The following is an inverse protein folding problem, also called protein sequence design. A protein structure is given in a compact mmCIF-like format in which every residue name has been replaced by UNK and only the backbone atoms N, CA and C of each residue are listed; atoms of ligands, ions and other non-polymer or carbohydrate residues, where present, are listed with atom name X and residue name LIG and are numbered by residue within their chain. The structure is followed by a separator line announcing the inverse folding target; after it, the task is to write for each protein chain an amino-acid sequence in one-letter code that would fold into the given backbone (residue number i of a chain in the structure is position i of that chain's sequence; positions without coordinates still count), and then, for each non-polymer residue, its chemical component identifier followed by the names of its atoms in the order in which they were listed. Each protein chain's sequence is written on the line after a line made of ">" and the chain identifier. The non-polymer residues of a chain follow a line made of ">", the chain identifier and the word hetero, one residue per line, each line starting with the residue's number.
data_IF_882381147989
#
_entry.id   IF_882381147989
#
_cell.length_a   1.000
_cell.length_b   1.000
_cell.length_c   1.000
_cell.angle_alpha   90.00
_cell.angle_beta   90.00
_cell.angle_gamma   90.00
#
_symmetry.space_group_name_H-M   'P 1'
#
loop_
_entity.id
_entity.type
_entity.pdbx_description
1 polymer ?
#
# COMPACT_ATOMS: atom_id res chain seq x y z
N UNK A 1 23.20 15.42 -11.40
CA UNK A 1 21.94 15.20 -10.46
C UNK A 1 21.82 13.33 -10.60
N UNK A 2 22.45 12.52 -9.79
CA UNK A 2 22.57 11.38 -10.25
C UNK A 2 20.83 10.71 -9.67
N UNK A 3 20.08 10.11 -10.96
CA UNK A 3 18.81 9.48 -10.28
C UNK A 3 19.60 8.04 -9.30
N UNK A 4 18.63 8.18 -8.41
CA UNK A 4 19.40 7.41 -6.80
C UNK A 4 18.81 5.92 -7.19
N UNK A 5 19.78 5.03 -6.65
CA UNK A 5 19.36 3.64 -6.97
C UNK A 5 18.15 3.12 -5.96
N UNK A 6 17.58 3.72 -5.29
CA UNK A 6 16.35 3.96 -4.79
C UNK A 6 15.04 4.22 -6.20
N UNK A 7 15.54 4.96 -6.87
CA UNK A 7 14.31 5.09 -8.05
C UNK A 7 14.65 3.99 -9.34
N UNK A 8 16.09 3.49 -9.41
CA UNK A 8 16.15 2.49 -10.48
C UNK A 8 15.93 1.48 -9.69
N UNK A 9 16.08 0.94 -8.39
CA UNK A 9 15.28 -0.28 -7.71
C UNK A 9 13.58 -0.50 -7.84
N UNK A 10 13.09 1.02 -7.71
CA UNK A 10 11.84 1.30 -7.07
C UNK A 10 11.29 0.79 -9.01
N UNK A 11 12.11 1.31 -10.05
CA UNK A 11 11.57 1.28 -11.02
C UNK A 11 12.12 -0.19 -11.86
N UNK A 12 12.56 -0.94 -10.87
CA UNK A 12 12.73 -2.64 -11.91
C UNK A 12 11.48 -3.24 -10.75
N UNK A 13 11.52 -3.10 -9.81
CA UNK A 13 10.48 -3.72 -9.11
C UNK A 13 9.18 -3.08 -9.35
N UNK A 14 8.92 -2.19 -10.15
CA UNK A 14 7.32 -1.19 -10.53
C UNK A 14 7.59 -2.28 -11.92
N UNK A 15 8.52 -1.94 -12.45
CA UNK A 15 8.80 -2.88 -13.89
C UNK A 15 8.33 -4.13 -14.21
N UNK A 16 9.28 -4.87 -12.88
CA UNK A 16 8.91 -6.54 -13.20
C UNK A 16 7.43 -7.09 -12.78
N UNK A 17 6.66 -6.23 -12.36
CA UNK A 17 5.15 -6.37 -11.89
C UNK A 17 5.12 -6.60 -10.46
N UNK A 18 4.65 -5.61 -9.62
CA UNK A 18 4.15 -6.51 -8.19
C UNK A 18 3.32 -7.49 -8.71
N UNK A 19 4.46 -8.71 -8.26
CA UNK A 19 3.73 -9.78 -8.12
C UNK A 19 2.59 -10.11 -7.26
N UNK A 20 1.58 -9.76 -7.86
CA UNK A 20 -0.18 -9.87 -7.42
C UNK A 20 -0.39 -11.56 -7.70
N UNK A 21 -0.57 -12.28 -6.33
CA UNK A 21 -1.01 -13.70 -6.47
C UNK A 21 -2.34 -14.16 -6.00
N UNK A 22 -3.15 -15.22 -6.56
CA UNK A 22 -3.97 -15.60 -5.96
C UNK A 22 -4.00 -15.64 -4.43
N UNK A 23 -4.30 -15.56 -3.67
CA UNK A 23 -4.73 -15.79 -2.09
C UNK A 23 -5.51 -16.87 -2.21
N UNK A 24 -5.60 -18.12 -2.18
CA UNK A 24 -6.53 -19.15 -1.63
C UNK A 24 -7.71 -19.08 -0.13
N UNK A 25 -6.75 -18.39 0.39
CA UNK A 25 -7.13 -18.29 1.83
C UNK A 25 -7.62 -16.25 2.21
N UNK A 26 -7.86 -16.06 0.91
CA UNK A 26 -8.13 -14.50 1.28
C UNK A 26 -9.76 -14.30 1.96
N UNK A 27 -9.79 -13.37 3.34
CA UNK A 27 -10.63 -13.36 3.83
C UNK A 27 -11.84 -13.48 3.36
N UNK A 28 -13.14 -13.88 3.89
CA UNK A 28 -14.55 -13.52 3.61
C UNK A 28 -14.78 -11.82 3.88
N UNK A 29 -16.07 -11.43 3.34
CA UNK A 29 -16.37 -9.97 3.88
C UNK A 29 -17.07 -10.12 5.50
N UNK A 30 -17.22 -11.33 5.15
CA UNK A 30 -17.62 -11.54 7.17
C UNK A 30 -16.48 -11.50 8.03
N UNK A 31 -15.35 -11.93 7.66
CA UNK A 31 -14.32 -11.85 8.55
C UNK A 31 -13.67 -10.82 8.49
N UNK A 32 -13.13 -9.95 7.64
CA UNK A 32 -12.51 -8.47 7.01
C UNK A 32 -13.86 -8.01 8.51
N UNK A 33 -14.85 -7.67 8.01
CA UNK A 33 -15.86 -6.89 8.51
C UNK A 33 -16.55 -7.46 9.88
N UNK A 34 -15.76 -8.49 10.24
CA UNK A 34 -16.09 -8.37 11.96
C UNK A 34 -15.92 -7.53 13.15
N UNK A 35 -15.27 -6.86 13.24
CA UNK A 35 -14.60 -5.89 13.90
C UNK A 35 -14.92 -4.61 13.14
N UNK A 36 -15.47 -4.25 12.36
CA UNK A 36 -16.36 -3.09 11.83
C UNK A 36 -16.88 -2.15 12.75
N UNK A 37 -16.93 -0.68 12.02
CA UNK A 37 -17.84 0.40 12.83
C UNK A 37 -18.72 0.13 12.12
N UNK A 38 -20.54 0.43 12.75
CA UNK A 38 -21.49 0.16 11.99
C UNK A 38 -21.36 1.68 10.79
N UNK A 39 -20.62 2.70 11.12
CA UNK A 39 -20.83 4.33 10.66
C UNK A 39 -19.74 4.37 10.11
N UNK A 40 -18.72 3.27 9.46
CA UNK A 40 -17.48 3.53 9.00
C UNK A 40 -18.09 4.59 7.83
N UNK A 41 -17.41 5.84 7.48
CA UNK A 41 -17.42 6.41 6.05
C UNK A 41 -16.40 6.14 5.05
N UNK A 42 -15.14 5.44 5.54
CA UNK A 42 -14.35 4.86 4.16
C UNK A 42 -13.81 3.37 5.17
N UNK A 43 -14.09 2.30 4.32
CA UNK A 43 -13.83 0.94 4.69
C UNK A 43 -11.59 0.70 3.70
N UNK A 44 -10.77 0.67 4.37
CA UNK A 44 -9.55 0.41 3.45
C UNK A 44 -9.65 -1.26 3.31
N UNK A 45 -9.17 -1.92 2.70
CA UNK A 45 -8.68 -3.15 2.82
C UNK A 45 -7.31 -3.23 1.87
N UNK A 46 -6.62 -4.13 2.64
CA UNK A 46 -5.07 -4.87 1.79
C UNK A 46 -4.97 -6.63 2.26
N UNK A 47 -5.12 -7.10 1.15
CA UNK A 47 -4.70 -8.81 1.47
C UNK A 47 -3.02 -8.98 0.82
N UNK A 48 -2.58 -8.62 2.54
CA UNK A 48 -1.25 -8.86 2.69
C UNK A 48 -0.13 -10.30 1.73
N UNK A 49 -1.27 -11.33 2.24
CA UNK A 49 -0.75 -12.84 1.84
C UNK A 49 -0.74 -12.87 0.37
N UNK A 50 -1.69 -12.06 -0.89
CA UNK A 50 -1.11 -11.88 -2.36
C UNK A 50 -0.62 -11.02 -2.71
N UNK A 51 0.38 -10.25 -2.22
CA UNK A 51 1.28 -9.32 -2.32
C UNK A 51 2.41 -9.42 -1.83
N UNK A 52 3.06 -9.58 -0.27
CA UNK A 52 4.35 -9.14 0.20
C UNK A 52 5.12 -10.60 -0.02
N UNK A 53 4.21 -12.05 -0.08
CA UNK A 53 5.83 -13.17 0.13
C UNK A 53 6.39 -13.09 -1.82
N UNK A 54 5.04 -12.96 -2.07
CA UNK A 54 5.70 -12.93 -3.95
C UNK A 54 6.58 -12.05 -4.06
N UNK A 55 6.27 -10.54 -3.80
CA UNK A 55 6.96 -9.48 -4.14
C UNK A 55 8.60 -9.62 -3.04
N UNK A 56 8.64 -10.42 -1.75
CA UNK A 56 9.71 -10.16 -1.36
C UNK A 56 10.59 -11.55 -1.73
N UNK A 57 10.12 -12.62 -2.58
CA UNK A 57 10.71 -13.64 -3.27
C UNK A 57 11.43 -13.10 -4.59
N UNK A 58 11.18 -12.16 -4.93
CA UNK A 58 11.10 -11.62 -6.17
C UNK A 58 12.28 -10.54 -5.70
N UNK A 59 12.41 -9.42 -4.67
CA UNK A 59 13.40 -8.71 -4.02
C UNK A 59 14.66 -9.65 -3.72
N UNK A 60 14.54 -10.69 -2.89
CA UNK A 60 15.27 -11.54 -2.73
C UNK A 60 16.14 -12.02 -4.05
N UNK A 61 15.52 -12.42 -4.78
CA UNK A 61 16.25 -13.16 -6.24
C UNK A 61 16.93 -11.85 -7.59
N UNK A 62 16.31 -10.70 -7.31
CA UNK A 62 16.78 -9.87 -7.59
C UNK A 62 18.69 -9.65 -8.13
N UNK A 63 19.50 -9.90 -6.95
CA UNK A 63 20.93 -10.53 -7.83
C UNK A 63 21.34 -11.80 -8.18
N UNK A 64 20.58 -12.60 -8.67
CA UNK A 64 20.58 -13.80 -9.25
C UNK A 64 20.05 -13.37 -10.65
N UNK A 65 19.19 -12.09 -11.09
CA UNK A 65 19.11 -11.92 -12.80
C UNK A 65 20.80 -11.43 -13.22
N UNK A 66 20.24 -12.10 -14.66
CA UNK A 66 21.25 -11.96 -15.62
C UNK A 66 21.95 -10.87 -16.12
N UNK A 67 20.95 -9.76 -15.53
CA UNK A 67 21.40 -8.06 -16.14
C UNK A 67 22.05 -7.82 -14.23
N UNK A 68 21.45 -8.12 -13.30
CA UNK A 68 22.10 -7.64 -12.54
C UNK A 68 23.71 -7.91 -12.37
N UNK A 69 23.51 -9.55 -12.19
CA UNK A 69 24.73 -10.14 -12.12
C UNK A 69 25.91 -9.65 -12.99
N UNK A 70 25.57 -9.25 -14.21
CA UNK A 70 26.36 -9.26 -15.37
C UNK A 70 27.41 -7.34 -15.28
N UNK A 71 26.62 -7.28 -14.00
CA UNK A 71 27.43 -5.93 -13.42
C UNK A 71 27.57 -5.99 -11.84
N UNK A 72 29.02 -6.35 -11.21
CA UNK A 72 29.37 -6.56 -9.93
C UNK A 72 29.06 -5.57 -8.75
N UNK A 73 29.17 -4.35 -9.64
CA UNK A 73 28.57 -2.85 -8.93
C UNK A 73 27.42 -3.13 -8.42
N UNK A 74 26.06 -3.26 -9.10
CA UNK A 74 24.70 -3.25 -9.37
C UNK A 74 24.39 -3.97 -8.63
N UNK A 75 24.98 -5.33 -8.74
CA UNK A 75 24.67 -6.31 -7.97
C UNK A 75 24.95 -6.30 -6.03
N UNK A 76 26.40 -5.41 -6.01
CA UNK A 76 26.71 -5.55 -4.83
C UNK A 76 25.33 -4.37 -3.97
N UNK A 77 25.23 -3.29 -4.70
CA UNK A 77 24.24 -2.50 -4.53
C UNK A 77 22.73 -2.81 -4.02
N UNK A 78 22.88 -3.91 -5.32
CA UNK A 78 21.04 -4.67 -4.68
C UNK A 78 20.95 -5.56 -3.51
N UNK A 79 22.32 -6.04 -3.19
CA UNK A 79 22.42 -6.88 -2.14
C UNK A 79 22.73 -6.46 -0.63
N UNK A 80 22.71 -4.92 -1.05
CA UNK A 80 23.25 -4.19 0.17
C UNK A 80 22.08 -3.47 0.76
N UNK A 81 21.14 -2.84 -0.06
CA UNK A 81 19.60 -2.57 -0.19
C UNK A 81 18.54 -3.75 0.39
N UNK A 82 18.89 -5.01 -0.33
CA UNK A 82 18.10 -6.25 0.26
C UNK A 82 18.97 -6.28 2.06
N UNK A 83 19.92 -6.29 2.12
CA UNK A 83 20.30 -6.20 3.42
C UNK A 83 19.95 -4.92 3.96
N UNK A 84 19.61 -4.02 4.01
CA UNK A 84 18.85 -3.39 4.93
C UNK A 84 17.41 -3.59 5.09
N UNK A 85 16.57 -3.89 4.30
CA UNK A 85 15.30 -4.85 3.92
C UNK A 85 15.01 -5.78 5.19
N UNK A 86 16.34 -6.76 4.78
CA UNK A 86 16.38 -8.00 5.87
C UNK A 86 16.54 -7.35 7.03
N UNK A 87 17.42 -6.36 7.48
CA UNK A 87 17.90 -6.11 8.53
C UNK A 87 17.07 -5.01 9.70
N UNK A 88 15.88 -4.54 9.15
CA UNK A 88 14.70 -3.57 9.22
C UNK A 88 13.61 -4.94 9.52
N UNK A 89 13.25 -5.83 8.62
CA UNK A 89 12.25 -7.22 8.73
C UNK A 89 12.78 -7.59 9.99
N UNK A 90 14.43 -8.15 10.37
CA UNK A 90 14.71 -9.03 11.39
C UNK A 90 14.27 -7.91 12.68
N UNK A 91 14.75 -6.78 12.94
CA UNK A 91 14.46 -6.34 13.67
C UNK A 91 12.89 -5.86 14.25
N UNK A 92 12.30 -5.25 13.00
CA UNK A 92 10.88 -5.80 13.73
C UNK A 92 10.52 -6.88 14.26
N UNK A 93 10.84 -8.18 13.35
CA UNK A 93 10.46 -9.31 14.06
C UNK A 93 10.98 -9.76 15.46
N UNK A 94 12.66 -9.46 15.85
CA UNK A 94 13.05 -9.43 17.10
C UNK A 94 12.07 -8.60 18.22
N UNK A 95 11.90 -7.66 17.71
CA UNK A 95 11.39 -6.59 18.76
C UNK A 95 9.96 -6.48 19.03
N UNK A 96 9.12 -7.08 18.01
CA UNK A 96 7.23 -7.75 17.70
C UNK A 96 6.71 -9.12 18.57
N UNK A 97 7.95 -9.99 17.81
CA UNK A 97 7.61 -11.34 17.38
C UNK A 97 6.86 -11.53 16.21
N UNK A 98 6.52 -10.37 15.16
CA UNK A 98 6.02 -10.31 14.17
C UNK A 98 6.28 -10.66 12.55
N UNK A 99 6.90 -11.31 11.75
CA UNK A 99 7.21 -11.36 10.63
C UNK A 99 6.50 -10.69 9.55
N UNK A 100 6.33 -9.96 8.88
CA UNK A 100 5.53 -8.90 8.29
C UNK A 100 5.45 -9.90 6.95
N UNK A 101 6.33 -10.81 6.13
CA UNK A 101 6.15 -11.40 5.21
C UNK A 101 5.29 -12.82 5.12
N UNK A 102 5.38 -13.49 7.07
CA UNK A 102 4.51 -14.99 7.18
C UNK A 102 3.29 -14.56 7.82
N UNK A 103 3.22 -13.74 8.65
CA UNK A 103 2.57 -13.34 9.56
C UNK A 103 1.37 -12.52 9.49
N UNK A 104 1.03 -11.80 8.14
CA UNK A 104 -0.09 -10.67 8.16
C UNK A 104 -0.48 -11.65 6.91
N UNK A 105 -2.09 -11.71 6.55
CA UNK A 105 -2.61 -12.33 5.88
C UNK A 105 -3.56 -11.07 5.09
N UNK A 106 -4.07 -10.18 6.07
CA UNK A 106 -4.72 -9.40 5.89
C UNK A 106 -5.08 -7.96 6.66
N UNK A 107 -5.22 -6.66 6.20
CA UNK A 107 -5.48 -5.72 6.98
C UNK A 107 -6.74 -5.04 6.65
N UNK A 108 -7.38 -5.05 7.43
CA UNK A 108 -9.08 -3.87 7.15
C UNK A 108 -9.25 -2.54 8.28
N UNK A 109 -8.92 -1.48 7.40
CA UNK A 109 -9.09 -0.11 8.30
C UNK A 109 -10.65 0.71 8.20
N UNK A 110 -11.10 1.03 8.83
CA UNK A 110 -12.36 1.05 9.38
C UNK A 110 -12.38 2.71 9.62
N UNK A 111 -12.86 4.13 8.75
CA UNK A 111 -12.60 5.00 9.56
C UNK A 111 -14.38 6.06 9.60
N UNK A 112 -14.17 7.15 10.51
CA UNK A 112 -15.51 8.03 10.62
C UNK A 112 -14.66 9.29 10.73
N UNK A 113 -15.67 9.80 9.98
CA UNK A 113 -15.34 11.55 9.80
C UNK A 113 -15.96 12.09 10.74
N UNK A 114 -15.17 12.74 11.94
CA UNK A 114 -15.84 13.48 13.16
C UNK A 114 -15.53 14.74 12.65
N UNK A 115 -16.70 16.06 12.92
CA UNK A 115 -16.36 17.46 12.07
C UNK A 115 -15.52 17.78 13.16
N UNK A 116 -14.45 18.65 12.90
CA UNK A 116 -13.40 19.62 13.99
C UNK A 116 -12.53 18.62 15.05
N UNK A 117 -12.74 17.70 14.34
CA UNK A 117 -11.93 16.69 15.71
C UNK A 117 -11.05 15.36 14.80
N UNK A 118 -10.33 14.83 15.33
CA UNK A 118 -9.46 13.64 14.89
C UNK A 118 -10.46 12.38 14.26
N UNK A 119 -10.70 12.04 13.14
CA UNK A 119 -11.35 10.59 12.88
C UNK A 119 -11.26 9.62 13.70
N UNK A 120 -12.47 8.91 14.03
CA UNK A 120 -12.69 7.45 15.01
C UNK A 120 -11.98 6.77 13.77
N UNK A 121 -11.01 5.87 14.27
CA UNK A 121 -10.80 4.07 13.61
C UNK A 121 -10.31 3.42 14.14
N UNK A 122 -10.51 2.37 13.46
CA UNK A 122 -10.00 0.99 13.70
C UNK A 122 -9.88 -0.05 12.49
N UNK A 123 -8.22 -0.33 12.94
CA UNK A 123 -7.31 -1.21 12.00
C UNK A 123 -7.46 -2.56 12.22
N UNK A 124 -7.96 -3.61 11.60
CA UNK A 124 -8.37 -4.98 12.25
C UNK A 124 -6.71 -5.80 11.03
N UNK A 125 -6.00 -6.62 11.61
CA UNK A 125 -5.22 -7.37 10.94
C UNK A 125 -5.30 -8.76 11.38
N UNK A 126 -5.48 -9.27 10.34
CA UNK A 126 -5.21 -10.79 10.37
C UNK A 126 -3.94 -11.72 10.59
N UNK A 127 -4.26 -12.30 11.39
CA UNK A 127 -2.39 -12.77 11.23
C UNK A 127 -2.19 -13.96 12.27
N UNK A 128 -0.87 -14.20 12.76
CA UNK A 128 -0.05 -14.98 13.91
C UNK A 128 0.29 -14.43 14.65
N UNK A 129 -1.11 -13.65 15.62
CA UNK A 129 -0.86 -12.81 16.39
C UNK A 129 -0.99 -13.63 17.75
N UNK A 130 -0.28 -13.51 18.69
CA UNK A 130 -0.46 -13.84 20.28
C UNK A 130 -0.83 -12.61 21.52
N UNK A 131 -1.36 -12.89 22.26
CA UNK A 131 -0.71 -11.81 23.79
C UNK A 131 0.19 -11.47 23.97
N UNK A 132 1.17 -12.82 23.65
CA UNK A 132 2.88 -12.33 24.21
C UNK A 132 3.62 -11.23 22.52
N UNK A 133 2.67 -10.91 21.98
CA UNK A 133 3.23 -9.82 21.08
C UNK A 133 2.80 -8.84 21.46
N UNK A 134 1.86 -8.28 22.05
CA UNK A 134 1.22 -7.26 22.66
C UNK A 134 2.63 -6.95 23.95
N UNK A 135 3.14 -7.58 24.87
CA UNK A 135 3.57 -7.85 25.95
C UNK A 135 5.06 -7.08 25.32
N UNK A 136 5.49 -7.85 24.54
CA UNK A 136 6.65 -7.20 24.03
C UNK A 136 6.49 -5.51 23.18
N UNK A 137 5.39 -5.10 22.28
CA UNK A 137 5.01 -4.27 22.08
C UNK A 137 5.38 -3.07 23.14
N UNK A 138 4.32 -3.43 24.19
CA UNK A 138 4.25 -2.59 25.77
C UNK A 138 5.63 -2.37 26.20
N UNK A 139 6.45 -3.13 26.41
CA UNK A 139 8.04 -3.55 27.06
C UNK A 139 8.48 -2.07 26.43
N UNK A 140 8.38 -2.08 24.81
CA UNK A 140 9.31 -1.21 24.21
C UNK A 140 8.74 -0.33 24.52
N UNK A 141 7.57 0.38 24.38
CA UNK A 141 6.76 1.55 24.50
C UNK A 141 6.42 2.20 25.76
N UNK A 142 6.94 1.46 26.94
CA UNK A 142 6.77 1.82 28.35
C UNK A 142 5.58 1.77 28.15
N UNK A 143 4.80 0.78 27.90
CA UNK A 143 3.17 1.32 28.35
C UNK A 143 2.76 -0.11 29.13
N UNK A 144 1.72 -0.17 29.91
CA UNK A 144 0.82 -0.98 30.48
C UNK A 144 0.18 -2.28 29.66
N UNK A 145 0.14 -3.34 29.39
CA UNK A 145 -0.58 -4.22 29.13
C UNK A 145 -1.97 -4.25 29.70
N UNK A 146 -3.71 -4.12 29.53
CA UNK A 146 -4.45 -4.85 30.43
C UNK A 146 -5.65 -5.50 29.63
N UNK A 147 -5.98 -6.72 30.56
CA UNK A 147 -6.66 -7.60 30.29
C UNK A 147 -7.88 -7.22 29.73
N UNK A 148 -8.62 -7.29 28.61
CA UNK A 148 -10.16 -6.76 28.14
C UNK A 148 -10.43 -8.35 27.64
N UNK A 149 -11.84 -8.75 28.26
CA UNK A 149 -12.32 -9.85 27.76
C UNK A 149 -11.50 -11.09 27.88
N UNK A 150 -11.52 -11.74 26.72
CA UNK A 150 -10.72 -12.69 26.33
C UNK A 150 -8.98 -11.94 25.99
N UNK A 151 -9.16 -10.92 25.56
CA UNK A 151 -8.08 -10.46 24.56
C UNK A 151 -7.00 -9.48 25.94
N UNK A 152 -6.11 -9.07 25.35
CA UNK A 152 -4.88 -7.78 25.70
C UNK A 152 -4.82 -7.13 24.85
N UNK A 153 -4.46 -5.64 25.03
CA UNK A 153 -4.37 -4.85 25.06
C UNK A 153 -3.43 -3.76 25.76
N UNK A 154 -3.02 -2.68 24.86
CA UNK A 154 -1.55 -1.74 25.57
C UNK A 154 -2.85 -0.22 24.77
N UNK A 155 -1.99 0.48 25.51
CA UNK A 155 -2.60 2.15 25.80
C UNK A 155 -1.53 2.89 26.23
N UNK A 156 -1.35 3.71 25.79
CA UNK A 156 0.02 4.94 26.02
C UNK A 156 -0.91 6.17 25.93
N UNK A 157 -1.66 6.92 26.86
CA UNK A 157 -1.79 8.37 27.05
C UNK A 157 -3.12 8.68 26.15
N UNK A 158 -2.73 9.12 25.04
CA UNK A 158 -4.06 9.44 23.63
C UNK A 158 -3.39 8.62 22.62
N UNK A 159 -2.20 8.10 22.80
CA UNK A 159 -2.08 7.44 21.61
C UNK A 159 -2.98 5.94 21.11
N UNK A 160 -3.08 5.91 20.19
CA UNK A 160 -3.63 4.55 19.68
C UNK A 160 -3.58 3.57 20.31
N UNK A 161 -4.77 2.78 20.71
CA UNK A 161 -4.55 1.85 21.29
C UNK A 161 -4.83 0.49 20.43
N UNK A 162 -3.51 -0.46 20.89
CA UNK A 162 -3.29 -2.16 20.73
C UNK A 162 -3.48 -3.18 21.02
N UNK A 163 -4.44 -3.93 20.39
CA UNK A 163 -4.55 -5.44 21.32
C UNK A 163 -4.58 -6.20 20.46
N UNK A 164 -4.74 -7.45 21.16
CA UNK A 164 -5.21 -8.56 20.36
C UNK A 164 -6.54 -9.71 21.23
N UNK A 165 -6.93 -10.03 20.14
CA UNK A 165 -8.00 -10.83 20.57
C UNK A 165 -7.36 -12.35 20.91
N UNK A 166 -8.00 -13.01 21.63
CA UNK A 166 -8.15 -14.63 22.24
C UNK A 166 -7.99 -15.69 20.47
N UNK A 167 -8.13 -14.58 19.63
CA UNK A 167 -8.13 -15.30 18.21
C UNK A 167 -6.97 -15.10 17.89
N UNK A 168 -6.16 -14.68 17.98
CA UNK A 168 -4.71 -14.07 17.63
C UNK A 168 -4.95 -12.85 16.26
N UNK A 169 -6.33 -11.83 16.84
CA UNK A 169 -6.75 -10.99 15.23
C UNK A 169 -6.06 -9.69 16.10
N UNK A 170 -5.37 -8.68 15.52
CA UNK A 170 -4.50 -7.41 15.93
C UNK A 170 -5.88 -6.24 16.02
N UNK A 171 -6.21 -5.88 16.21
CA UNK A 171 -6.91 -4.31 16.54
C UNK A 171 -5.89 -3.15 17.31
N UNK A 172 -6.23 -2.07 16.31
CA UNK A 172 -5.24 -1.09 16.65
C UNK A 172 -6.10 0.19 15.92
N UNK A 173 -6.80 1.13 17.10
CA UNK A 173 -7.47 2.40 16.85
C UNK A 173 -7.85 3.31 17.91
N UNK A 174 -9.12 3.80 17.94
CA UNK A 174 -9.26 5.05 19.27
C UNK A 174 -9.38 3.88 20.51
N UNK A 175 -8.93 3.97 20.97
CA UNK A 175 -8.94 3.27 22.31
C UNK A 175 -10.20 2.26 23.03
N UNK A 176 -11.36 3.59 22.50
CA UNK A 176 -12.53 3.52 23.94
C UNK A 176 -12.92 2.24 22.16
N UNK A 177 -12.74 2.12 20.81
CA UNK A 177 -13.07 1.55 19.92
C UNK A 177 -12.28 -0.52 20.05
N UNK A 178 -11.21 -0.20 20.27
CA UNK A 178 -10.55 -1.30 20.36
C UNK A 178 -10.79 -1.84 21.51
N UNK A 179 -10.82 -1.23 23.12
CA UNK A 179 -11.67 -1.72 24.25
C UNK A 179 -12.97 -2.56 23.97
N UNK A 180 -13.74 -2.01 23.39
CA UNK A 180 -15.15 -2.36 22.72
C UNK A 180 -14.76 -3.89 21.66
N UNK A 181 -14.06 -3.96 20.81
CA UNK A 181 -13.71 -4.79 19.86
C UNK A 181 -13.25 -6.14 20.36
N UNK A 182 -12.02 -5.73 21.92
CA UNK A 182 -12.01 -7.12 22.61
C UNK A 182 -13.02 -7.68 23.82
N UNK A 183 -13.67 -7.03 24.11
CA UNK A 183 -15.12 -7.50 25.23
C UNK A 183 -16.33 -8.72 24.78
N UNK A 184 -15.80 -9.86 25.63
CA UNK A 184 -16.24 -11.23 25.62
C UNK A 184 -17.80 -10.74 24.82
N UNK A 185 -18.48 -9.73 24.86
CA UNK A 185 -19.60 -9.54 24.56
C UNK A 185 -19.69 -8.64 23.04
N UNK A 186 -18.89 -8.78 22.74
CA UNK A 186 -18.43 -7.79 20.94
C UNK A 186 -19.79 -8.87 20.45
N UNK A 187 -20.19 -8.12 19.61
CA UNK A 187 -20.54 -9.00 18.12
C UNK A 187 -20.54 -8.17 16.86
N UNK A 188 -20.27 -8.41 15.47
CA UNK A 188 -20.17 -7.65 14.59
C UNK A 188 -21.20 -7.10 14.22
N UNK A 189 -21.73 -5.82 13.74
CA UNK A 189 -22.69 -4.76 13.14
C UNK A 189 -23.43 -5.44 11.85
N UNK A 190 -24.57 -5.14 12.15
CA UNK A 190 -25.38 -5.92 11.58
C UNK A 190 -25.47 -5.20 9.62
N UNK A 191 -25.42 -6.23 8.51
CA UNK A 191 -25.05 -5.27 7.64
C UNK A 191 -26.25 -5.06 6.54
N UNK A 192 -27.43 -4.41 7.09
CA UNK A 192 -28.48 -4.13 6.92
C UNK A 192 -28.93 -3.76 5.30
N UNK A 193 -29.67 -4.05 4.57
CA UNK A 193 -29.58 -3.41 2.88
C UNK A 193 -29.60 -2.29 2.91
N UNK A 194 -28.48 -1.56 2.10
CA UNK A 194 -27.96 -0.61 2.14
C UNK A 194 -27.57 0.80 2.71
N UNK A 195 -26.77 -0.37 3.43
CA UNK A 195 -26.07 0.54 4.60
C UNK A 195 -24.70 0.60 4.48
N UNK A 196 -23.72 1.54 5.20
CA UNK A 196 -22.40 1.24 4.67
C UNK A 196 -21.60 -0.10 4.49
N UNK A 197 -21.58 -0.61 5.50
CA UNK A 197 -21.30 -2.01 5.72
C UNK A 197 -21.98 -3.12 4.59
N UNK A 198 -22.76 -3.23 3.83
CA UNK A 198 -23.74 -3.86 2.72
C UNK A 198 -22.82 -3.51 1.87
N UNK A 199 -22.79 -1.97 1.35
CA UNK A 199 -21.65 -2.07 0.69
C UNK A 199 -20.59 -2.60 0.52
N UNK A 200 -20.06 -2.43 1.83
CA UNK A 200 -18.39 -2.95 1.90
C UNK A 200 -18.30 -4.01 1.90
N UNK A 201 -19.24 -5.00 2.35
CA UNK A 201 -19.43 -6.66 2.17
C UNK A 201 -19.72 -6.95 0.98
N UNK A 202 -20.28 -6.29 -0.07
CA UNK A 202 -20.44 -6.56 -1.90
C UNK A 202 -18.96 -6.22 -1.72
N UNK A 203 -18.76 -5.37 -2.01
CA UNK A 203 -17.13 -5.06 -2.18
C UNK A 203 -15.98 -6.03 -1.92
N UNK A 204 -15.58 -6.52 -0.94
CA UNK A 204 -14.98 -7.54 -0.38
C UNK A 204 -15.81 -8.80 -0.56
N UNK A 205 -16.83 -9.00 -0.88
CA UNK A 205 -17.10 -10.22 -1.34
C UNK A 205 -16.36 -10.73 -2.43
N UNK A 206 -15.78 -9.79 -3.41
CA UNK A 206 -15.37 -9.81 -4.37
C UNK A 206 -13.94 -10.57 -4.69
N UNK A 207 -13.29 -10.24 -3.22
CA UNK A 207 -12.14 -10.63 -2.68
C UNK A 207 -10.81 -9.95 -3.34
N UNK A 208 -11.11 -8.69 -3.27
CA UNK A 208 -10.28 -7.60 -3.91
C UNK A 208 -8.64 -7.88 -3.09
N UNK A 209 -7.67 -7.47 -3.69
CA UNK A 209 -6.25 -7.74 -3.40
C UNK A 209 -6.10 -6.13 -2.41
N UNK A 210 -6.80 -4.88 -2.64
CA UNK A 210 -7.21 -3.80 -2.22
C UNK A 210 -8.02 -3.42 -2.56
N UNK A 211 -8.72 -3.01 -1.89
CA UNK A 211 -9.98 -2.10 -2.12
C UNK A 211 -10.15 -0.82 -0.72
N UNK A 212 -10.72 0.00 -1.71
CA UNK A 212 -11.20 1.46 -0.42
C UNK A 212 -12.62 1.73 -0.79
N UNK A 213 -13.68 1.41 -0.19
CA UNK A 213 -14.88 1.92 -0.37
C UNK A 213 -15.32 3.28 0.75
N UNK A 214 -15.50 3.90 0.00
CA UNK A 214 -16.23 5.55 0.92
C UNK A 214 -18.18 5.30 0.44
N UNK A 215 -17.99 5.89 1.62
CA UNK A 215 -19.87 5.93 1.80
C UNK A 215 -19.83 7.11 3.01
N UNK A 216 -19.99 8.04 2.46
CA UNK A 216 -20.24 9.54 2.96
C UNK A 216 -21.15 9.05 3.83
N UNK A 217 -20.96 9.32 5.30
CA UNK A 217 -22.36 9.92 6.29
C UNK A 217 -22.95 11.03 6.00
N UNK A 218 -23.95 11.74 6.28
CA UNK A 218 -24.44 12.94 6.41
C UNK A 218 -23.24 14.05 6.91
N UNK A 219 -23.19 13.84 8.51
CA UNK A 219 -22.12 14.36 9.04
C UNK A 219 -21.26 14.10 7.79
N UNK A 220 -20.26 13.74 7.85
CA UNK A 220 -18.86 13.75 6.48
C UNK A 220 -19.40 14.53 5.39
N UNK A 221 -20.39 14.44 5.11
CA UNK A 221 -20.83 15.24 3.22
C UNK A 221 -21.03 16.66 3.81
N UNK A 222 -21.75 17.14 5.02
CA UNK A 222 -21.98 18.32 5.86
C UNK A 222 -20.56 19.19 5.94
N UNK A 223 -19.71 18.27 6.57
CA UNK A 223 -17.78 18.60 6.84
C UNK A 223 -17.59 19.03 5.58
N UNK A 224 -17.30 18.12 4.29
CA UNK A 224 -16.95 18.10 3.06
C UNK A 224 -17.18 19.40 2.36
N UNK A 225 -19.03 19.95 2.46
CA UNK A 225 -19.68 20.60 1.50
C UNK A 225 -19.28 22.22 2.65
N UNK A 226 -18.93 22.42 3.80
CA UNK A 226 -18.72 23.63 4.55
C UNK A 226 -17.25 24.08 4.12
N UNK A 227 -16.05 22.69 3.89
CA UNK A 227 -14.79 22.97 3.46
C UNK A 227 -14.82 23.53 2.15
N UNK A 228 -15.60 22.85 1.15
CA UNK A 228 -14.86 23.43 -0.03
C UNK A 228 -15.60 24.53 -0.48
N UNK A 229 -16.49 25.22 0.77
CA UNK A 229 -16.81 26.68 0.26
C UNK A 229 -18.77 26.40 -0.13
N UNK A 230 -19.03 27.75 0.03
CA UNK A 230 -20.65 27.98 -0.36
C UNK A 230 -20.82 27.68 -2.08
N UNK A 231 -19.50 28.27 -3.19
CA UNK A 231 -19.52 27.95 -4.08
C UNK A 231 -20.10 26.93 -5.18
N UNK A 232 -21.09 26.39 -5.46
CA UNK A 232 -21.81 25.53 -7.09
C UNK A 232 -20.73 25.06 -7.64
N UNK A 233 -20.27 23.76 -7.36
CA UNK A 233 -19.81 23.60 -8.91
C UNK A 233 -19.16 22.10 -8.56
N UNK A 234 -19.03 21.64 -9.64
CA UNK A 234 -19.37 20.03 -10.30
C UNK A 234 -18.96 18.83 -8.77
N UNK A 235 -18.09 19.31 -8.10
CA UNK A 235 -17.27 19.12 -7.13
C UNK A 235 -18.11 18.63 -5.86
N UNK A 236 -18.44 19.84 -5.19
CA UNK A 236 -19.93 20.10 -4.46
C UNK A 236 -21.01 19.77 -4.79
N UNK A 237 -21.40 19.35 -6.11
CA UNK A 237 -22.68 18.54 -6.84
C UNK A 237 -21.96 16.77 -6.87
N UNK A 238 -21.18 16.40 -7.01
CA UNK A 238 -20.75 15.02 -6.90
C UNK A 238 -20.76 14.77 -5.56
N UNK A 239 -20.39 15.25 -3.87
CA UNK A 239 -20.42 14.72 -3.16
C UNK A 239 -21.73 14.91 -2.31
N UNK A 240 -22.40 15.92 -2.99
CA UNK A 240 -23.97 15.91 -2.58
C UNK A 240 -24.75 14.96 -3.08
N UNK A 241 -24.62 14.43 -4.64
CA UNK A 241 -25.17 13.37 -5.00
C UNK A 241 -24.37 11.70 -4.33
N UNK A 242 -23.11 11.92 -4.03
CA UNK A 242 -22.49 10.56 -3.60
C UNK A 242 -23.24 9.88 -2.27
N UNK A 243 -23.46 8.67 -3.15
CA UNK A 243 -24.23 7.57 -1.77
C UNK A 243 -22.91 6.55 -1.15
N UNK A 244 -22.19 6.21 -2.19
CA UNK A 244 -21.21 5.43 -2.06
C UNK A 244 -20.50 5.27 -2.89
N UNK A 245 -19.00 4.86 -2.74
CA UNK A 245 -18.09 5.07 -4.23
C UNK A 245 -17.46 3.48 -3.16
N UNK A 246 -16.58 2.71 -4.57
CA UNK A 246 -15.59 1.95 -4.22
C UNK A 246 -14.28 1.58 -6.00
N UNK A 247 -13.13 2.02 -4.93
CA UNK A 247 -12.00 1.25 -5.72
C UNK A 247 -11.67 -0.21 -5.53
N UNK A 248 -11.22 -1.23 -6.44
CA UNK A 248 -10.89 -2.47 -5.93
C UNK A 248 -9.63 -2.72 -6.91
N UNK A 249 -8.52 -3.05 -6.32
CA UNK A 249 -7.51 -3.99 -7.44
C UNK A 249 -7.62 -5.69 -7.05
N UNK A 250 -7.17 -6.01 -8.13
CA UNK A 250 -7.76 -7.78 -8.21
C UNK A 250 -5.97 -8.02 -8.85
N UNK A 251 -6.00 -9.32 -9.18
CA UNK A 251 -4.97 -9.74 -9.26
C UNK A 251 -4.73 -10.04 -11.36
N UNK A 252 -6.23 -9.59 -11.36
CA UNK A 252 -6.13 -9.52 -12.67
C UNK A 252 -7.08 -8.68 -13.20
N UNK A 253 -6.86 -7.11 -13.22
CA UNK A 253 -6.57 -6.09 -12.86
C UNK A 253 -7.71 -4.91 -12.09
N UNK A 254 -8.53 -3.99 -12.72
CA UNK A 254 -8.89 -2.84 -11.73
C UNK A 254 -10.86 -3.07 -11.92
N UNK A 255 -11.49 -2.18 -10.83
CA UNK A 255 -12.60 -2.25 -10.79
C UNK A 255 -13.09 -0.91 -9.72
N UNK A 256 -14.49 -0.53 -10.11
CA UNK A 256 -15.22 0.53 -8.77
C UNK A 256 -16.21 0.52 -9.29
N UNK A 257 -16.96 1.02 -8.25
CA UNK A 257 -18.25 1.15 -8.30
C UNK A 257 -18.69 2.34 -7.83
N UNK A 258 -19.75 2.98 -8.72
CA UNK A 258 -20.37 4.16 -8.15
C UNK A 258 -21.92 4.29 -7.54
N UNK A 259 -22.35 4.71 -7.03
CA UNK A 259 -23.80 4.98 -6.42
C UNK A 259 -24.35 6.18 -6.37
N UNK A 260 -25.18 6.62 -7.11
CA UNK A 260 -25.65 7.89 -6.91
C UNK A 260 -27.00 8.24 -6.29
N UNK A 261 -27.14 9.06 -5.98
CA UNK A 261 -28.64 9.97 -5.40
C UNK A 261 -29.61 10.04 -6.94
N UNK A 262 -29.31 10.07 -8.05
CA UNK A 262 -29.58 10.44 -9.55
C UNK A 262 -29.27 9.56 -10.65
N UNK A 263 -30.14 9.29 -11.37
CA UNK A 263 -29.98 8.65 -12.83
C UNK A 263 -28.95 9.43 -13.35
N UNK A 264 -29.18 10.73 -13.39
CA UNK A 264 -28.07 11.66 -14.40
C UNK A 264 -26.90 11.51 -13.64
N UNK A 265 -26.47 11.52 -12.33
CA UNK A 265 -25.55 10.90 -11.96
C UNK A 265 -24.81 10.13 -12.63
N UNK A 266 -25.37 8.72 -12.07
CA UNK A 266 -24.71 7.54 -12.81
C UNK A 266 -24.38 8.10 -14.46
N UNK A 267 -25.19 8.35 -14.93
CA UNK A 267 -25.13 8.59 -16.52
C UNK A 267 -23.81 8.96 -17.09
N UNK A 268 -23.26 10.40 -15.97
CA UNK A 268 -22.12 11.03 -15.81
C UNK A 268 -20.84 10.18 -15.46
N UNK A 269 -20.89 9.86 -14.32
CA UNK A 269 -20.11 8.51 -14.11
C UNK A 269 -19.82 8.07 -14.59
N UNK A 270 -20.87 7.02 -15.53
CA UNK A 270 -20.35 5.92 -16.88
C UNK A 270 -19.72 6.65 -17.62
N UNK A 271 -20.48 7.62 -18.42
CA UNK A 271 -18.85 8.75 -19.20
C UNK A 271 -18.08 9.15 -18.59
N UNK A 272 -17.68 9.26 -17.82
CA UNK A 272 -16.11 9.28 -16.70
C UNK A 272 -15.38 8.06 -17.03
N UNK A 273 -16.03 7.07 -17.16
CA UNK A 273 -15.27 5.80 -16.56
C UNK A 273 -15.13 5.14 -18.00
N UNK A 274 -16.10 5.35 -18.94
CA UNK A 274 -15.76 5.46 -20.37
C UNK A 274 -14.30 6.03 -20.64
N UNK A 275 -13.95 7.19 -20.40
CA UNK A 275 -13.26 8.19 -21.20
C UNK A 275 -11.42 7.91 -20.37
N UNK A 276 -11.93 7.13 -19.19
CA UNK A 276 -10.54 6.57 -18.24
C UNK A 276 -10.62 5.54 -18.87
N UNK A 277 -11.28 4.66 -19.10
CA UNK A 277 -10.70 3.16 -19.76
C UNK A 277 -10.44 3.57 -21.24
N UNK A 278 -10.60 4.41 -21.91
CA UNK A 278 -9.76 4.75 -23.18
C UNK A 278 -8.70 5.29 -22.94
N UNK A 279 -8.02 6.06 -22.02
CA UNK A 279 -7.10 7.21 -21.35
C UNK A 279 -6.16 5.34 -20.70
N UNK A 280 -6.67 4.73 -20.16
CA UNK A 280 -5.63 3.52 -19.53
C UNK A 280 -5.51 2.27 -21.00
N UNK A 281 -6.23 2.56 -21.85
CA UNK A 281 -5.60 2.05 -23.24
C UNK A 281 -4.55 2.71 -23.69
N UNK A 282 -5.19 3.98 -23.64
CA UNK A 282 -4.03 5.05 -24.69
C UNK A 282 -2.36 5.11 -23.76
N UNK A 283 -2.53 5.01 -22.23
CA UNK A 283 -1.12 4.94 -21.68
C UNK A 283 -0.72 3.52 -21.88
N UNK A 284 -1.59 2.68 -22.77
CA UNK A 284 -0.27 1.31 -22.89
C UNK A 284 -0.15 1.24 -23.97
N UNK A 285 -0.47 1.99 -24.70
CA UNK A 285 0.28 1.93 -26.54
C UNK A 285 0.98 3.11 -26.49
N UNK A 286 0.98 4.32 -25.99
CA UNK A 286 1.67 5.41 -25.85
C UNK A 286 2.75 4.83 -26.03
N UNK A 287 3.41 4.65 -25.09
CA UNK A 287 5.37 4.02 -24.40
C UNK A 287 5.81 3.49 -25.36
N UNK A 288 4.96 2.21 -25.91
CA UNK A 288 5.38 1.68 -27.45
C UNK A 288 5.27 2.41 -28.60
N UNK A 289 4.61 3.35 -28.80
CA UNK A 289 5.01 4.21 -29.77
C UNK A 289 5.87 4.73 -29.61
N UNK A 290 6.31 5.23 -28.45
CA UNK A 290 7.44 6.18 -27.91
C UNK A 290 9.25 5.36 -28.33
N UNK A 291 8.85 4.26 -27.64
CA UNK A 291 9.89 3.30 -27.61
C UNK A 291 10.21 3.14 -29.49
N UNK A 292 9.71 2.51 -29.95
CA UNK A 292 9.77 2.21 -31.37
C UNK A 292 10.11 3.86 -32.22
N UNK A 293 9.84 4.77 -31.86
CA UNK A 293 10.61 6.28 -32.38
C UNK A 293 11.87 6.39 -31.66
N UNK A 294 12.23 5.92 -30.59
CA UNK A 294 13.51 6.23 -29.98
C UNK A 294 14.53 5.35 -30.80
N UNK A 295 14.05 3.67 -30.44
CA UNK A 295 14.58 2.66 -30.83
C UNK A 295 14.91 2.79 -32.47
N UNK A 296 14.22 3.33 -33.12
CA UNK A 296 14.10 3.83 -34.64
C UNK A 296 15.64 5.25 -34.88
N UNK A 297 15.28 5.57 -34.05
CA UNK A 297 15.85 7.03 -34.34
C UNK A 297 17.54 6.54 -33.79
N UNK A 298 18.00 5.74 -32.83
CA UNK A 298 19.05 5.21 -32.39
C UNK A 298 19.93 3.99 -33.94
N UNK A 299 19.19 4.01 -34.91
CA UNK A 299 20.05 3.17 -35.57
C UNK A 299 20.53 4.70 -36.86
N UNK A 300 19.95 5.87 -36.57
CA UNK A 300 21.05 6.91 -37.09
C UNK A 300 22.56 7.23 -36.67
N UNK A 301 22.79 6.18 -35.24
CA UNK A 301 23.91 6.72 -34.79
C UNK A 301 25.43 5.40 -35.15
N UNK A 302 24.38 4.33 -36.27
CA UNK A 302 25.31 3.26 -35.87
C UNK A 302 26.63 3.73 -36.36
N UNK A 303 27.50 3.00 -35.59
CA UNK A 303 29.24 3.06 -36.07
C UNK A 303 29.61 3.73 -35.01
N UNK A 304 28.92 5.02 -34.83
CA UNK A 304 29.51 6.02 -33.84
C UNK A 304 30.02 5.72 -32.50
N UNK A 305 29.26 4.67 -31.92
CA UNK A 305 29.82 4.10 -30.56
C UNK A 305 29.14 2.32 -30.30
N UNK A 306 30.10 1.94 -29.77
CA UNK A 306 30.05 0.53 -29.80
C UNK A 306 29.12 -0.29 -28.63
N UNK A 307 28.55 0.53 -27.51
CA UNK A 307 27.53 0.52 -26.83
C UNK A 307 26.16 0.83 -27.47
N UNK A 308 26.26 1.98 -28.02
CA UNK A 308 25.29 2.02 -29.32
C UNK A 308 24.63 1.19 -30.07
N UNK A 309 25.57 0.50 -30.88
CA UNK A 309 26.23 -0.61 -31.61
C UNK A 309 24.88 -1.93 -31.26
N UNK A 310 25.98 -1.99 -29.85
CA UNK A 310 25.13 -2.95 -28.63
C UNK A 310 23.69 -2.76 -28.87
N UNK A 311 23.23 -1.96 -28.09
CA UNK A 311 21.67 -1.50 -28.08
C UNK A 311 21.18 -1.38 -29.15
N UNK A 312 21.29 -1.29 -30.39
CA UNK A 312 20.73 -1.87 -31.75
C UNK A 312 20.97 -3.22 -31.94
N UNK A 313 21.96 -3.64 -31.78
CA UNK A 313 21.69 -5.19 -32.23
C UNK A 313 19.89 -5.61 -31.13
N UNK A 314 20.49 -5.42 -29.73
CA UNK A 314 19.46 -5.46 -29.00
C UNK A 314 18.15 -5.02 -29.24
N UNK A 315 17.30 -4.35 -29.94
CA UNK A 315 16.57 -3.62 -29.77
C UNK A 315 15.29 -4.48 -29.87
N UNK A 316 14.78 -5.76 -30.40
CA UNK A 316 14.55 -6.54 -30.49
C UNK A 316 13.83 -7.17 -29.17
N UNK A 317 15.05 -7.14 -28.11
CA UNK A 317 14.73 -7.47 -26.49
C UNK A 317 14.72 -6.44 -25.98
N UNK A 318 14.76 -4.96 -25.82
CA UNK A 318 14.49 -3.79 -25.18
C UNK A 318 12.63 -3.84 -25.64
N UNK A 319 12.28 -3.84 -27.12
CA UNK A 319 11.16 -3.81 -27.35
C UNK A 319 10.19 -4.80 -26.48
N UNK A 320 10.70 -6.22 -26.28
CA UNK A 320 10.15 -7.27 -26.22
C UNK A 320 9.76 -6.88 -23.72
N UNK A 321 10.91 -5.80 -23.77
CA UNK A 321 10.77 -5.61 -22.41
C UNK A 321 10.05 -4.58 -22.19
N UNK A 322 9.67 -3.49 -23.17
CA UNK A 322 8.88 -2.52 -22.99
C UNK A 322 7.35 -3.16 -23.59
N UNK A 323 7.34 -4.31 -24.10
CA UNK A 323 5.78 -5.03 -24.27
C UNK A 323 5.41 -5.22 -23.66
N UNK A 324 6.39 -6.01 -22.35
CA UNK A 324 5.96 -7.00 -21.13
C UNK A 324 5.33 -5.73 -20.34
N UNK A 325 5.58 -4.40 -20.15
CA UNK A 325 5.38 -3.24 -18.86
C UNK A 325 4.43 -2.51 -19.31
N UNK A 326 4.16 -2.66 -20.64
CA UNK A 326 3.44 -1.30 -21.17
C UNK A 326 1.52 -2.10 -21.28
N UNK A 327 1.65 -3.19 -21.61
CA UNK A 327 0.39 -4.02 -22.10
C UNK A 327 0.25 -4.02 -23.20
N UNK A 328 -1.10 -3.90 -24.03
CA UNK A 328 -1.41 -3.76 -25.59
C UNK A 328 -2.64 -3.52 -25.80
N UNK A 329 -3.24 -2.53 -24.61
CA UNK A 329 -4.92 -1.81 -24.42
C UNK A 329 -6.15 -2.97 -25.10
N UNK A 330 -5.39 -4.03 -25.06
CA UNK A 330 -6.40 -5.14 -24.88
C UNK A 330 -7.49 -5.65 -23.75
N UNK A 331 -7.30 -4.99 -22.46
CA UNK A 331 -8.01 -5.40 -21.50
C UNK A 331 -9.57 -5.45 -21.85
N UNK A 332 -10.39 -6.61 -21.54
CA UNK A 332 -11.43 -6.83 -21.42
C UNK A 332 -12.30 -5.56 -20.33
N UNK A 333 -13.30 -4.73 -20.83
CA UNK A 333 -14.25 -3.96 -19.42
C UNK A 333 -15.41 -4.07 -19.98
N UNK A 334 -16.12 -3.97 -18.75
CA UNK A 334 -17.67 -4.15 -18.34
C UNK A 334 -17.58 -3.11 -17.58
N UNK A 335 -19.14 -2.49 -18.07
CA UNK A 335 -19.59 -1.56 -17.34
C UNK A 335 -20.95 -1.88 -17.55
N UNK A 336 -22.00 -1.76 -16.01
CA UNK A 336 -23.01 -2.29 -16.05
C UNK A 336 -23.38 -1.39 -14.97
N UNK A 337 -24.91 -1.06 -15.71
CA UNK A 337 -25.94 0.02 -15.09
C UNK A 337 -26.98 -0.82 -14.37
N UNK A 338 -26.80 -0.51 -12.93
CA UNK A 338 -28.47 -0.60 -12.42
C UNK A 338 -28.94 0.41 -12.46
N UNK A 339 -30.06 0.66 -13.27
CA UNK A 339 -31.16 1.90 -12.87
C UNK A 339 -32.03 2.08 -12.01
N UNK A 340 -32.33 1.06 -11.07
CA UNK A 340 -33.05 0.32 -10.13
C UNK A 340 -32.23 1.11 -8.52
N UNK A 341 -30.95 1.07 -8.69
CA UNK A 341 -29.92 1.11 -8.00
C UNK A 341 -29.21 2.17 -7.99
N UNK A 342 -29.62 2.82 -9.15
CA UNK A 342 -28.76 4.37 -9.65
C UNK A 342 -27.03 3.85 -9.27
N UNK A 343 -26.99 2.89 -9.68
CA UNK A 343 -25.39 2.33 -9.58
C UNK A 343 -24.26 1.69 -11.05
N UNK A 344 -23.17 2.41 -10.70
CA UNK A 344 -22.79 1.94 -11.77
C UNK A 344 -21.43 1.00 -10.91
N UNK A 345 -21.34 -0.10 -12.26
CA UNK A 345 -19.75 -1.35 -11.76
C UNK A 345 -19.04 -1.15 -13.23
N UNK A 346 -17.98 -0.77 -12.93
CA UNK A 346 -16.94 -1.13 -13.76
C UNK A 346 -15.95 -2.10 -13.69
N UNK A 347 -15.51 -2.75 -14.59
CA UNK A 347 -14.53 -3.90 -14.47
C UNK A 347 -13.46 -4.13 -15.76
N UNK A 348 -12.48 -3.75 -15.58
CA UNK A 348 -11.44 -3.42 -16.46
C UNK A 348 -10.84 -4.82 -16.38
N UNK A 349 -10.30 -6.24 -16.98
CA UNK A 349 -9.98 -7.36 -17.04
C UNK A 349 -8.97 -7.84 -17.85
N UNK A 350 -7.70 -8.11 -17.46
CA UNK A 350 -6.70 -8.87 -18.36
C UNK A 350 -6.18 -10.14 -17.73
N UNK A 351 -5.10 -10.45 -18.07
CA UNK A 351 -4.62 -11.97 -17.70
C UNK A 351 -3.84 -11.70 -16.03
N UNK A 352 -3.09 -10.59 -16.32
CA UNK A 352 -2.45 -9.85 -14.88
C UNK A 352 -2.78 -9.00 -14.81
N UNK A 353 -2.36 -7.84 -13.56
CA UNK A 353 -3.30 -6.58 -13.58
C UNK A 353 -2.07 -5.46 -14.07
N UNK A 354 -0.61 -5.95 -14.81
CA UNK A 354 -0.13 -4.98 -15.66
C UNK A 354 -0.71 -4.90 -16.88
N UNK A 355 -1.28 -5.62 -17.40
CA UNK A 355 -2.41 -5.87 -18.52
C UNK A 355 -3.23 -5.04 -18.24
N UNK A 356 -3.70 -4.35 -17.23
CA UNK A 356 -4.85 -2.82 -17.23
C UNK A 356 -4.57 -2.14 -16.70
N UNK A 357 -2.99 -1.89 -15.55
CA UNK A 357 -2.68 -0.84 -15.42
C UNK A 357 -1.27 -0.60 -15.39
N UNK A 358 -0.81 0.38 -16.02
CA UNK A 358 0.85 0.15 -16.55
C UNK A 358 1.36 0.59 -15.47
N UNK A 359 2.44 0.19 -14.95
CA UNK A 359 2.98 -0.02 -14.24
C UNK A 359 3.88 1.29 -13.30
N UNK A 360 3.91 2.55 -14.43
CA UNK A 360 3.71 3.92 -14.15
C UNK A 360 2.59 4.85 -13.62
N UNK A 361 1.42 4.03 -13.76
CA UNK A 361 0.36 4.65 -12.89
C UNK A 361 0.18 4.43 -11.72
N UNK A 362 0.62 3.30 -10.24
CA UNK A 362 0.72 3.48 -8.87
C UNK A 362 1.37 3.91 -8.46
N UNK A 363 2.83 4.12 -8.83
CA UNK A 363 3.69 5.28 -7.95
C UNK A 363 3.22 6.55 -8.08
N UNK A 364 2.43 7.92 -8.87
CA UNK A 364 1.65 8.74 -8.53
C UNK A 364 0.81 8.81 -7.52
N UNK A 365 -0.37 7.53 -7.59
CA UNK A 365 -1.35 7.51 -7.15
C UNK A 365 -1.55 7.35 -5.49
N UNK A 366 -0.18 6.21 -5.50
CA UNK A 366 0.08 5.79 -4.21
C UNK A 366 0.58 7.13 -3.69
N UNK A 367 1.29 8.00 -3.81
CA UNK A 367 2.42 8.86 -3.63
C UNK A 367 1.06 10.11 -3.11
N UNK A 368 -0.03 10.25 -4.07
CA UNK A 368 -1.13 11.36 -4.11
C UNK A 368 -1.90 10.62 -2.66
N UNK A 369 -2.10 9.61 -2.84
CA UNK A 369 -3.16 8.87 -1.42
C UNK A 369 -2.37 9.11 -0.45
N UNK A 370 -1.26 8.84 -0.43
CA UNK A 370 -0.29 8.74 1.17
C UNK A 370 -0.17 10.60 1.62
N UNK A 371 -0.20 11.38 0.41
CA UNK A 371 0.04 12.79 0.95
C UNK A 371 -1.72 13.98 1.22
N UNK A 372 -2.35 12.92 0.88
CA UNK A 372 -4.35 13.59 0.97
C UNK A 372 -4.00 12.54 2.62
N UNK A 373 -3.84 11.70 2.92
CA UNK A 373 -3.86 11.30 4.25
C UNK A 373 -2.72 11.66 5.40
N UNK A 374 -1.52 12.48 4.71
CA UNK A 374 -0.80 13.10 5.51
C UNK A 374 -1.14 14.78 6.43
N UNK A 375 -1.91 14.70 5.42
CA UNK A 375 -2.55 16.52 5.96
C UNK A 375 -2.62 16.89 6.94
N UNK A 376 -2.01 16.11 8.29
CA UNK A 376 -2.12 16.37 9.53
C UNK A 376 -0.39 16.10 10.26
N UNK A 377 -0.02 15.12 9.48
CA UNK A 377 0.97 14.59 10.17
C UNK A 377 2.33 14.62 10.36
N UNK A 378 3.06 15.92 11.48
CA UNK A 378 4.28 15.71 10.85
C UNK A 378 5.21 14.44 10.68
N UNK A 379 6.49 14.69 10.07
CA UNK A 379 7.13 13.64 10.28
C UNK A 379 7.50 13.28 11.39
N UNK A 380 7.96 12.37 11.60
CA UNK A 380 8.44 11.52 12.52
C UNK A 380 9.45 11.78 12.99
N UNK A 381 10.22 12.65 14.46
CA UNK A 381 11.33 13.24 14.55
C UNK A 381 12.21 12.13 14.36
N UNK A 382 13.50 12.52 13.81
CA UNK A 382 14.54 11.29 13.60
C UNK A 382 14.75 10.63 14.57
N UNK A 383 15.14 9.19 14.12
CA UNK A 383 14.92 8.38 15.45
C UNK A 383 16.88 8.59 16.30
N UNK A 384 16.67 9.73 17.63
CA UNK A 384 18.36 9.76 17.82
C UNK A 384 18.55 8.53 17.69
N UNK A 385 19.32 7.99 17.39
CA UNK A 385 20.36 6.81 17.77
C UNK A 385 20.46 7.22 19.12
N UNK A 386 20.69 6.45 20.35
CA UNK A 386 21.89 6.79 21.56
C UNK A 386 22.87 6.95 21.02
N UNK A 387 23.40 8.25 21.83
CA UNK A 387 24.68 8.26 21.77
C UNK A 387 25.49 7.20 22.03
N UNK A 388 26.74 6.68 21.05
CA UNK A 388 27.96 6.03 21.27
C UNK A 388 28.23 6.04 22.91
N UNK A 389 28.15 5.42 23.75
CA UNK A 389 28.24 5.16 24.78
C UNK A 389 29.83 5.68 24.66
N UNK A 390 30.58 6.23 26.24
CA UNK A 390 31.93 6.98 26.71
C UNK A 390 32.80 5.82 25.86
N UNK A 391 33.78 6.18 24.91
CA UNK A 391 34.36 5.16 24.45
C UNK A 391 35.11 5.10 25.52
N UNK A 392 35.70 3.84 25.73
CA UNK A 392 36.74 3.76 26.94
C UNK A 392 38.29 4.55 26.44
N UNK A 393 38.25 4.83 27.37
CA UNK A 393 39.81 6.12 27.97
C UNK A 393 41.18 4.91 27.41
N UNK A 394 42.00 5.31 26.21
CA UNK A 394 43.00 4.78 25.33
C UNK A 394 43.96 4.46 26.34
N UNK A 395 44.40 2.80 26.86
CA UNK A 395 45.24 2.64 27.52
C UNK A 395 46.43 3.36 27.90
N UNK A 396 47.66 3.67 28.91
CA UNK A 396 48.24 4.58 28.74
C UNK A 396 49.82 3.64 27.54
N UNK A 397 50.19 4.39 27.01
CA UNK A 397 51.16 4.27 26.03
C UNK A 397 52.28 3.93 26.91
N UNK A 398 53.52 2.45 26.92
CA UNK A 398 54.45 2.46 27.33
C UNK A 398 55.32 2.46 26.86
N UNK A 399 56.22 3.53 27.54
CA UNK A 399 57.02 4.29 27.11
C UNK A 399 58.11 3.35 27.19
N UNK A 400 58.72 3.75 25.64
CA UNK A 400 59.38 2.97 24.76
C UNK A 400 61.15 3.15 25.69
N UNK A 401 62.45 2.49 25.92
CA UNK A 401 63.65 2.94 26.43
C UNK A 401 64.16 3.76 25.52
N UNK A 402 64.93 4.71 25.97
CA UNK A 402 65.39 6.09 25.59
C UNK A 402 66.90 4.88 25.29
N UNK A 403 67.90 4.94 24.06
CA UNK A 403 68.81 4.45 23.61
C UNK A 403 69.37 6.47 23.25
N UNK A 404 70.47 6.54 24.02
CA UNK A 404 71.26 7.80 23.91
C UNK A 404 72.44 8.09 25.03
N UNK A 405 73.02 8.24 24.94
CA UNK A 405 74.41 8.23 24.15
C UNK A 405 75.56 9.01 24.59
N UNK A 406 76.71 7.69 24.61
CA UNK A 406 78.09 8.22 25.33
C UNK A 406 78.55 9.07 24.51
N UNK A 407 79.35 10.95 24.80
CA UNK A 407 80.48 11.31 24.78
C UNK A 407 80.33 12.72 25.51
N UNK A 408 81.54 13.02 25.85
CA UNK A 408 83.01 13.28 26.50
C UNK A 408 83.06 13.82 27.29
#
# INVERSE_FOLDING_TARGET
>A
MSFGIVEVITLFLGMSGFGLQTNPKAPTAEQSLMYAMPDADVVVHFDAASVVPGNYKVLQNLPNQPQIKATPELAKMVRQAIGEVEGARGLAKGMTGIDLVTDISDATIFLQIVPQQDPNFVAVVHGKFSTGTIDKIAKMSRATVTKVGGGVMMEKGNDPAIGVTKDGIMIAGTASLVRDRLGDAWRAPARATGSNLAFAAEVLGAKPIYAVVLTMSATARKEALTKMGADKNFVTDLVQRHKAASFSVFVDGIGWTWIDSTRAGVDAMAMMSEGSLELLRALQIAPRGFAKIALGAIDSYKGTDKQIDELIRRKGDVLKIVESYTGDGNFKTKIDRDAKANKLTVRATGKTLSEVVPAGFFIPAAIIGMLTVRGAAQPPPPMQMPAPGPQPSPAPAKKSPGLGGKKA
#
